data_IF_110278605222
#
_entry.id   IF_110278605222
#
_cell.length_a   1.000
_cell.length_b   1.000
_cell.length_c   1.000
_cell.angle_alpha   90.00
_cell.angle_beta   90.00
_cell.angle_gamma   90.00
#
_symmetry.space_group_name_H-M   'P 1'
#
loop_
_entity.id
_entity.type
_entity.pdbx_description
1 polymer ?
#
# COMPACT_ATOMS: atom_id res chain seq x y z
N UNK A 1 12.16 -2.89 21.81
CA UNK A 1 10.49 -3.07 22.75
C UNK A 1 9.69 -2.55 20.61
N UNK A 2 8.98 -4.07 20.55
CA UNK A 2 8.15 -4.01 19.98
C UNK A 2 6.57 -3.50 20.33
N UNK A 3 6.14 -2.54 20.00
CA UNK A 3 4.59 -1.94 19.79
C UNK A 3 4.25 -2.99 19.71
N UNK A 4 2.97 -3.42 20.64
CA UNK A 4 2.20 -4.47 20.25
C UNK A 4 0.96 -4.07 19.53
N UNK A 5 1.17 -3.81 17.95
CA UNK A 5 0.33 -3.38 17.03
C UNK A 5 -0.99 -4.58 17.18
N UNK A 6 -2.03 -3.57 17.68
CA UNK A 6 -2.98 -4.13 17.90
C UNK A 6 -4.23 -4.02 16.43
N UNK A 7 -4.97 -5.09 15.81
CA UNK A 7 -5.76 -4.75 14.95
C UNK A 7 -7.37 -5.73 15.37
N UNK A 8 -8.62 -4.49 14.63
CA UNK A 8 -9.99 -5.13 15.29
C UNK A 8 -9.77 -6.65 14.25
N UNK A 9 -10.47 -7.54 15.18
CA UNK A 9 -10.58 -8.78 14.74
C UNK A 9 -9.15 -10.07 14.77
N UNK A 10 -8.43 -9.63 15.72
CA UNK A 10 -6.77 -10.37 15.51
C UNK A 10 -7.52 -11.53 17.00
N UNK A 11 -7.04 -12.87 17.03
CA UNK A 11 -7.33 -13.82 17.66
C UNK A 11 -6.52 -13.88 18.50
N UNK A 12 -7.29 -14.77 19.84
CA UNK A 12 -6.30 -14.87 20.91
C UNK A 12 -5.61 -15.54 21.16
N UNK A 13 -3.99 -15.06 20.94
CA UNK A 13 -2.52 -15.18 20.38
C UNK A 13 -1.72 -15.19 19.42
N UNK A 14 -2.75 -14.88 18.63
CA UNK A 14 -2.45 -13.79 17.49
C UNK A 14 -1.27 -12.95 17.67
N UNK A 15 -0.43 -13.10 16.89
CA UNK A 15 0.99 -11.96 17.39
C UNK A 15 1.52 -11.26 15.59
N UNK A 16 1.23 -9.61 15.93
CA UNK A 16 2.10 -9.42 14.64
C UNK A 16 3.50 -9.48 14.45
N UNK A 17 3.95 -9.99 13.51
CA UNK A 17 5.38 -9.94 12.81
C UNK A 17 5.93 -9.38 12.17
N UNK A 18 5.14 -8.84 10.68
CA UNK A 18 5.32 -7.47 10.19
C UNK A 18 4.23 -6.75 9.42
N UNK A 19 4.65 -5.10 10.09
CA UNK A 19 3.03 -4.49 9.60
C UNK A 19 4.44 -3.57 8.16
N UNK A 20 3.75 -3.89 7.25
CA UNK A 20 4.06 -3.47 5.72
C UNK A 20 3.03 -2.58 5.33
N UNK A 21 3.67 -1.46 4.52
CA UNK A 21 3.14 -0.32 3.58
C UNK A 21 3.63 0.13 2.42
N UNK A 22 3.74 0.24 1.44
CA UNK A 22 4.03 0.77 0.31
C UNK A 22 5.17 1.94 0.38
N UNK A 23 6.31 1.69 -0.46
CA UNK A 23 7.32 2.35 0.03
C UNK A 23 7.39 3.92 -0.42
N UNK A 24 7.77 4.56 0.77
CA UNK A 24 8.07 6.36 0.53
C UNK A 24 8.11 7.24 -0.69
N UNK A 25 8.80 6.19 -1.44
CA UNK A 25 9.46 6.75 -3.26
C UNK A 25 8.07 6.77 -4.05
N UNK A 26 7.04 5.64 -4.15
CA UNK A 26 6.17 5.75 -4.46
C UNK A 26 4.99 6.59 -4.34
N UNK A 27 4.70 7.16 -3.19
CA UNK A 27 4.06 8.43 -2.86
C UNK A 27 4.85 10.06 -3.45
N UNK A 28 6.53 9.46 -3.03
CA UNK A 28 7.19 11.06 -3.67
C UNK A 28 6.98 10.97 -5.01
N UNK A 29 7.06 10.08 -5.94
CA UNK A 29 6.73 10.09 -7.26
C UNK A 29 5.21 10.85 -7.51
N UNK A 30 4.30 10.31 -6.50
CA UNK A 30 2.87 10.68 -7.14
C UNK A 30 2.94 12.36 -6.50
N UNK A 31 3.59 12.62 -5.75
CA UNK A 31 3.77 13.89 -5.13
C UNK A 31 4.26 14.53 -6.34
N UNK A 32 5.35 14.83 -6.66
CA UNK A 32 5.98 15.44 -8.04
C UNK A 32 5.03 16.02 -8.94
N UNK A 33 4.14 14.63 -9.38
CA UNK A 33 3.09 15.35 -10.32
C UNK A 33 1.99 15.86 -9.98
N UNK A 34 1.68 16.33 -8.40
CA UNK A 34 1.25 17.21 -8.29
C UNK A 34 2.45 18.22 -7.83
N UNK A 35 2.84 18.62 -7.23
CA UNK A 35 3.88 19.78 -7.49
C UNK A 35 4.16 20.74 -8.68
N UNK A 36 4.26 19.95 -10.22
CA UNK A 36 4.55 20.49 -11.40
C UNK A 36 3.19 20.51 -12.15
N UNK A 37 1.84 20.05 -11.09
CA UNK A 37 0.35 20.30 -11.57
C UNK A 37 0.33 22.01 -11.03
N UNK A 38 0.69 22.19 -9.86
CA UNK A 38 0.42 23.32 -9.20
C UNK A 38 1.14 24.70 -9.55
N UNK A 39 2.93 24.45 -10.22
CA UNK A 39 3.56 25.28 -11.03
C UNK A 39 3.06 25.15 -12.01
N UNK A 40 2.51 24.31 -13.08
CA UNK A 40 1.42 24.86 -14.31
C UNK A 40 0.66 26.09 -13.63
N UNK A 41 -0.12 25.48 -12.71
CA UNK A 41 -0.90 27.13 -12.74
C UNK A 41 -0.40 27.74 -12.43
N UNK A 42 0.58 27.95 -11.61
CA UNK A 42 1.09 29.50 -10.89
C UNK A 42 1.82 30.38 -12.51
N UNK A 43 2.43 29.27 -13.08
CA UNK A 43 3.27 29.86 -14.56
C UNK A 43 2.26 30.17 -15.58
N UNK A 44 1.55 29.54 -15.44
CA UNK A 44 0.15 29.85 -16.49
C UNK A 44 -0.48 31.34 -15.62
N UNK A 45 -0.96 31.46 -14.68
CA UNK A 45 -1.12 33.17 -14.06
C UNK A 45 -0.07 33.63 -14.39
N UNK A 46 1.17 33.72 -14.00
CA UNK A 46 2.45 34.74 -14.41
C UNK A 46 2.06 35.08 -15.80
N UNK A 47 1.85 34.15 -17.03
CA UNK A 47 2.06 34.26 -18.53
C UNK A 47 0.83 35.11 -18.91
N UNK A 48 -0.29 34.91 -18.04
CA UNK A 48 -1.44 35.44 -18.15
C UNK A 48 -1.40 37.50 -18.06
N UNK A 49 -0.48 36.95 -16.69
CA UNK A 49 -0.51 38.87 -16.10
C UNK A 49 0.58 39.48 -17.05
N UNK A 50 1.82 38.40 -17.28
CA UNK A 50 2.48 39.55 -18.31
C UNK A 50 2.19 40.06 -19.85
N UNK A 51 1.16 39.24 -19.77
CA UNK A 51 0.43 39.54 -21.53
C UNK A 51 -0.88 41.05 -21.71
N UNK A 52 -1.03 40.92 -20.25
CA UNK A 52 -2.06 41.55 -19.68
C UNK A 52 -1.98 42.48 -18.60
N UNK A 53 -0.89 43.65 -18.42
CA UNK A 53 -0.47 44.41 -17.47
C UNK A 53 -1.42 44.73 -16.10
N UNK A 54 -3.18 44.35 -17.05
CA UNK A 54 -4.09 45.29 -15.98
C UNK A 54 -4.69 43.69 -15.93
N UNK A 55 -4.60 42.35 -16.21
CA UNK A 55 -5.50 41.47 -15.57
C UNK A 55 -6.31 41.73 -14.38
N UNK A 56 -6.12 42.36 -13.45
CA UNK A 56 -7.36 42.55 -12.18
C UNK A 56 -8.42 43.14 -12.69
N UNK A 57 -7.97 44.15 -13.62
CA UNK A 57 -8.93 44.94 -13.95
C UNK A 57 -9.92 44.66 -15.34
N UNK A 58 -9.30 43.56 -15.72
CA UNK A 58 -10.25 43.15 -17.32
C UNK A 58 -11.55 42.25 -16.51
N UNK A 59 -12.50 42.35 -17.28
CA UNK A 59 -14.09 41.98 -17.41
C UNK A 59 -14.01 40.46 -16.94
N UNK A 60 -12.73 40.05 -17.68
CA UNK A 60 -12.05 37.99 -17.14
C UNK A 60 -12.16 38.28 -15.90
N UNK A 61 -11.34 39.09 -15.16
CA UNK A 61 -10.98 38.59 -14.24
C UNK A 61 -11.38 37.47 -13.15
N UNK A 62 -12.85 37.61 -12.63
CA UNK A 62 -13.69 37.10 -12.24
C UNK A 62 -13.80 35.25 -12.60
N UNK A 63 -13.83 35.59 -13.57
CA UNK A 63 -14.09 34.08 -14.86
C UNK A 63 -12.91 33.06 -14.49
N UNK A 64 -11.19 33.89 -14.35
CA UNK A 64 -10.03 33.12 -14.05
C UNK A 64 -9.80 33.06 -13.18
N UNK A 65 -10.24 33.95 -12.21
CA UNK A 65 -10.18 33.25 -10.62
C UNK A 65 -10.95 32.43 -10.17
N UNK A 66 -12.34 32.31 -10.50
CA UNK A 66 -13.03 31.10 -10.59
C UNK A 66 -12.41 29.76 -11.00
N UNK A 67 -12.15 29.89 -12.45
CA UNK A 67 -11.51 28.70 -13.12
C UNK A 67 -10.17 28.48 -12.42
N UNK A 68 -9.37 29.47 -11.85
CA UNK A 68 -8.32 29.11 -10.89
C UNK A 68 -8.44 27.98 -9.43
N UNK A 69 -9.47 28.64 -8.75
CA UNK A 69 -9.76 28.24 -7.63
C UNK A 69 -10.02 26.78 -7.53
N UNK A 70 -11.04 26.55 -8.77
CA UNK A 70 -11.84 25.54 -9.03
C UNK A 70 -10.60 24.23 -9.69
N UNK A 71 -9.66 24.72 -10.34
CA UNK A 71 -8.65 23.96 -10.75
C UNK A 71 -8.03 23.22 -9.23
N UNK A 72 -7.36 24.51 -8.35
CA UNK A 72 -6.95 24.52 -7.33
C UNK A 72 -7.73 23.55 -6.38
N UNK A 73 -8.80 23.66 -6.03
CA UNK A 73 -9.73 22.40 -5.56
C UNK A 73 -9.48 21.07 -6.13
N UNK A 74 -9.94 20.69 -6.79
CA UNK A 74 -9.99 19.65 -7.91
C UNK A 74 -8.01 18.97 -7.64
N UNK A 75 -6.74 19.60 -8.12
CA UNK A 75 -5.76 19.24 -7.76
C UNK A 75 -5.46 19.43 -6.04
N UNK A 76 -6.20 19.69 -4.99
CA UNK A 76 -6.28 19.57 -3.65
C UNK A 76 -6.94 18.00 -3.38
N UNK A 77 -8.41 17.79 -4.43
CA UNK A 77 -8.81 16.71 -3.94
C UNK A 77 -8.29 15.12 -4.56
N UNK A 78 -7.46 15.86 -5.49
CA UNK A 78 -7.00 14.62 -6.17
C UNK A 78 -5.91 14.06 -5.51
N UNK A 79 -4.86 14.99 -4.51
CA UNK A 79 -3.46 14.89 -3.96
C UNK A 79 -4.71 14.20 -2.19
N UNK A 80 -5.44 14.53 -1.94
CA UNK A 80 -6.01 13.85 -1.09
C UNK A 80 -6.48 12.32 -0.93
N UNK A 81 -6.80 12.33 -2.06
CA UNK A 81 -7.40 10.63 -2.70
C UNK A 81 -5.98 9.83 -2.86
N UNK A 82 -4.68 10.52 -3.28
CA UNK A 82 -3.82 9.62 -3.24
C UNK A 82 -3.37 9.26 -2.22
N UNK A 83 -3.48 10.47 -1.65
CA UNK A 83 -2.46 10.43 0.05
C UNK A 83 -3.39 8.96 0.94
N UNK A 84 -4.96 9.09 1.09
CA UNK A 84 -5.72 8.07 1.52
C UNK A 84 -5.13 6.57 1.00
N UNK A 85 -4.55 6.49 -0.19
CA UNK A 85 -5.01 5.30 -1.07
C UNK A 85 -3.24 5.02 -0.45
N UNK A 86 -2.79 5.70 -0.38
CA UNK A 86 -1.40 5.17 -0.02
C UNK A 86 -1.43 5.08 1.21
N UNK A 87 -2.03 5.74 2.10
CA UNK A 87 -1.85 5.96 3.68
C UNK A 87 -2.55 4.64 4.43
N UNK A 88 -3.83 4.51 3.57
CA UNK A 88 -4.97 3.31 4.29
C UNK A 88 -4.72 1.99 3.48
N UNK A 89 -3.81 1.45 2.33
CA UNK A 89 -3.60 0.55 2.25
C UNK A 89 -2.29 -0.14 3.26
N UNK A 90 -2.45 -1.25 3.37
CA UNK A 90 -1.21 -1.60 4.41
C UNK A 90 -1.51 -3.41 4.51
N UNK A 91 -0.29 -4.10 4.46
CA UNK A 91 -0.40 -5.27 4.60
C UNK A 91 0.09 -5.54 6.32
N UNK A 92 -0.55 -6.65 6.68
CA UNK A 92 -0.33 -7.56 7.98
C UNK A 92 0.55 -8.91 7.73
N UNK A 93 1.30 -9.25 8.42
CA UNK A 93 1.73 -10.97 8.47
C UNK A 93 1.97 -10.66 10.10
N UNK A 94 0.61 -11.85 10.47
CA UNK A 94 0.67 -12.57 11.70
C UNK A 94 1.64 -14.19 11.65
N UNK A 95 1.54 -14.90 13.06
CA UNK A 95 1.79 -16.48 13.29
C UNK A 95 1.10 -16.58 12.30
N UNK A 96 -0.11 -16.31 12.30
CA UNK A 96 -1.31 -17.12 11.81
C UNK A 96 -1.49 -16.99 9.94
N UNK A 97 -1.73 -15.85 9.92
CA UNK A 97 -2.45 -15.61 8.39
C UNK A 97 -1.73 -14.21 8.15
N UNK A 98 -1.75 -14.19 6.14
CA UNK A 98 -1.33 -12.37 6.01
C UNK A 98 -3.13 -11.87 6.00
N UNK A 99 -3.19 -10.88 6.30
CA UNK A 99 -4.02 -9.63 5.90
C UNK A 99 -4.23 -8.60 5.45
N UNK A 100 -4.16 -8.41 3.79
CA UNK A 100 -4.44 -7.44 3.22
C UNK A 100 -5.55 -6.41 3.52
N UNK A 101 -5.08 -5.42 3.84
CA UNK A 101 -6.27 -4.13 3.76
C UNK A 101 -5.75 -3.43 2.75
N UNK A 102 -7.05 -3.09 1.74
CA UNK A 102 -7.51 -2.40 0.72
C UNK A 102 -8.01 -1.14 1.09
N UNK A 103 -8.04 0.11 0.90
CA UNK A 103 -9.21 0.77 0.95
C UNK A 103 -8.93 1.54 -1.09
N UNK A 104 -10.77 1.35 -1.05
CA UNK A 104 -11.04 1.37 -2.41
C UNK A 104 -12.41 2.73 -2.56
N UNK A 105 -11.91 3.77 -2.93
CA UNK A 105 -12.52 4.94 -2.74
C UNK A 105 -12.84 5.17 -1.44
N UNK A 106 -13.60 6.39 -1.10
CA UNK A 106 -13.52 6.74 0.37
C UNK A 106 -14.48 5.95 1.30
N UNK A 107 -15.39 4.60 1.33
CA UNK A 107 -16.61 4.14 1.77
C UNK A 107 -16.10 2.69 1.64
N UNK A 108 -15.46 2.24 0.84
CA UNK A 108 -15.20 0.65 0.33
C UNK A 108 -14.14 0.27 1.16
N UNK A 109 -13.80 -0.19 2.24
CA UNK A 109 -12.80 -0.72 2.47
C UNK A 109 -12.90 -2.56 2.68
N UNK A 110 -11.69 -3.03 1.58
CA UNK A 110 -12.01 -4.93 1.47
C UNK A 110 -10.55 -5.03 2.42
N UNK A 111 -10.84 -5.91 3.11
CA UNK A 111 -9.76 -7.01 4.34
C UNK A 111 -9.98 -8.29 3.78
N UNK A 112 -8.77 -8.71 3.39
CA UNK A 112 -7.98 -10.02 2.96
C UNK A 112 -7.92 -10.99 3.36
N UNK A 113 -7.68 -12.05 3.27
CA UNK A 113 -7.22 -12.78 4.94
C UNK A 113 -6.76 -14.05 4.07
N UNK A 114 -5.21 -14.52 4.40
CA UNK A 114 -4.58 -15.85 3.91
C UNK A 114 -4.16 -16.59 4.84
N UNK A 115 -4.31 -17.93 5.63
CA UNK A 115 -3.82 -18.39 5.84
C UNK A 115 -2.34 -19.19 5.94
N UNK A 116 -1.23 -19.07 6.64
CA UNK A 116 -0.36 -19.38 6.28
C UNK A 116 0.09 -20.95 5.58
N UNK A 117 -0.91 -21.63 6.43
CA UNK A 117 -0.95 -23.04 5.89
C UNK A 117 -1.46 -23.33 4.47
N UNK A 118 -1.73 -22.67 4.30
CA UNK A 118 -2.58 -21.97 2.09
C UNK A 118 -1.63 -21.85 1.21
N UNK A 119 -0.59 -21.41 1.86
CA UNK A 119 0.73 -20.95 1.19
C UNK A 119 0.88 -21.95 0.55
N UNK A 120 1.74 -22.07 -0.85
CA UNK A 120 2.48 -22.78 -1.74
C UNK A 120 3.53 -22.28 -1.96
N UNK A 121 3.73 -21.34 -2.78
CA UNK A 121 4.70 -20.44 -3.41
C UNK A 121 4.64 -18.83 -2.92
N UNK A 122 6.16 -18.74 -2.71
CA UNK A 122 5.90 -16.95 -2.55
C UNK A 122 7.44 -16.74 -3.21
N UNK A 123 7.12 -15.49 -4.03
CA UNK A 123 7.81 -15.27 -4.85
C UNK A 123 8.08 -13.46 -5.11
N UNK A 124 9.65 -12.90 -4.40
CA UNK A 124 9.92 -11.61 -4.91
C UNK A 124 10.34 -11.24 -6.04
N UNK A 125 9.68 -9.84 -6.16
CA UNK A 125 9.90 -9.36 -7.51
C UNK A 125 10.31 -7.90 -7.24
N UNK A 126 11.51 -7.89 -7.72
CA UNK A 126 12.13 -6.34 -8.29
C UNK A 126 12.64 -6.04 -9.11
N UNK A 127 12.42 -5.14 -10.35
CA UNK A 127 12.13 -4.75 -11.86
C UNK A 127 12.47 -3.45 -11.84
N UNK A 128 13.78 -3.51 -12.54
CA UNK A 128 14.63 -2.15 -13.00
C UNK A 128 15.57 -1.36 -12.20
N UNK A 129 16.36 -0.19 -12.62
CA UNK A 129 17.24 0.56 -11.90
C UNK A 129 16.93 0.98 -10.34
N UNK A 130 15.42 1.84 -10.60
CA UNK A 130 15.39 2.84 -9.37
C UNK A 130 15.09 1.52 -8.09
N UNK A 131 13.74 0.60 -8.33
CA UNK A 131 13.68 -0.59 -7.02
C UNK A 131 14.60 -1.66 -6.92
N UNK A 132 16.07 -1.58 -7.79
CA UNK A 132 16.86 -2.59 -6.92
C UNK A 132 17.38 -1.07 -6.44
N UNK A 133 17.71 0.09 -6.71
CA UNK A 133 18.96 1.12 -6.01
C UNK A 133 18.07 1.68 -4.42
N UNK A 134 16.92 1.75 -4.82
CA UNK A 134 15.75 1.71 -3.34
C UNK A 134 14.99 0.36 -2.73
N UNK A 135 15.53 -0.96 -2.95
CA UNK A 135 15.21 -1.83 -2.18
C UNK A 135 13.55 -1.91 -2.32
N UNK A 136 12.99 -1.76 -3.28
CA UNK A 136 11.58 -1.82 -3.03
C UNK A 136 11.12 -2.82 -4.08
N UNK A 137 9.59 -3.27 -4.34
CA UNK A 137 9.23 -4.34 -5.16
C UNK A 137 8.18 -4.76 -4.49
N UNK A 138 7.75 -6.16 -5.62
CA UNK A 138 6.60 -6.63 -5.15
C UNK A 138 6.77 -8.58 -4.49
N UNK A 139 5.91 -8.77 -3.58
CA UNK A 139 5.62 -10.23 -3.68
C UNK A 139 4.76 -10.66 -3.91
N UNK A 140 4.62 -11.40 -4.46
CA UNK A 140 3.38 -12.59 -5.48
C UNK A 140 3.74 -13.74 -4.43
N UNK A 141 1.95 -14.34 -3.54
CA UNK A 141 1.90 -15.46 -2.60
C UNK A 141 0.59 -15.63 -3.60
N UNK A 142 1.02 -17.51 -3.76
CA UNK A 142 0.23 -18.40 -4.29
C UNK A 142 -0.38 -18.79 -3.35
N UNK A 143 -1.99 -19.64 -3.82
CA UNK A 143 -2.45 -20.39 -2.14
C UNK A 143 -2.85 -21.81 -3.26
N UNK A 144 -2.98 -23.08 -2.26
CA UNK A 144 -3.63 -24.37 -3.48
C UNK A 144 -5.01 -24.00 -3.27
N UNK A 145 -5.47 -23.84 -5.27
CA UNK A 145 -6.42 -23.88 -5.46
C UNK A 145 -7.10 -22.87 -5.89
N UNK A 146 -6.68 -21.15 -5.59
CA UNK A 146 -7.64 -20.17 -5.99
C UNK A 146 -6.77 -19.83 -7.08
N UNK A 147 -7.36 -19.16 -8.34
CA UNK A 147 -6.69 -18.05 -9.20
C UNK A 147 -6.88 -16.59 -8.11
N UNK A 148 -6.76 -16.30 -7.52
CA UNK A 148 -6.77 -15.31 -6.48
C UNK A 148 -5.38 -14.83 -6.01
N UNK A 149 -4.07 -13.58 -6.61
CA UNK A 149 -3.06 -14.03 -5.80
C UNK A 149 -2.83 -12.97 -4.80
N UNK A 150 -2.39 -13.53 -4.07
CA UNK A 150 -2.65 -12.61 -2.68
C UNK A 150 -0.99 -11.59 -3.08
N UNK A 151 -1.13 -10.21 -3.29
CA UNK A 151 0.15 -9.81 -3.31
C UNK A 151 0.82 -8.32 -2.65
N UNK A 152 1.72 -8.30 -2.29
CA UNK A 152 2.23 -6.70 -1.53
C UNK A 152 2.77 -6.63 -2.79
N UNK A 153 2.65 -5.00 -2.91
CA UNK A 153 2.95 -3.84 -3.89
C UNK A 153 4.23 -3.05 -3.43
N UNK A 154 5.29 -2.74 -4.26
CA UNK A 154 6.00 -1.93 -4.07
C UNK A 154 6.02 -1.75 -2.69
N UNK A 155 6.45 -2.82 -1.69
CA UNK A 155 7.00 -2.94 -0.52
C UNK A 155 8.46 -2.77 -0.43
N UNK A 156 9.02 -2.29 0.98
CA UNK A 156 10.29 -1.87 0.66
C UNK A 156 10.82 -3.51 1.40
N UNK A 157 12.29 -3.46 0.45
CA UNK A 157 12.79 -4.89 1.23
C UNK A 157 12.52 -6.45 0.69
N UNK A 158 11.57 -6.43 -0.33
CA UNK A 158 10.23 -7.73 -0.48
C UNK A 158 11.25 -8.83 -0.47
N UNK A 159 12.47 -9.03 -0.55
CA UNK A 159 13.23 -10.33 -0.31
C UNK A 159 13.37 -10.87 0.97
N UNK A 160 13.46 -9.84 2.03
CA UNK A 160 13.61 -10.09 3.47
C UNK A 160 12.08 -10.38 4.07
N UNK A 161 11.11 -10.02 3.49
CA UNK A 161 9.91 -10.27 4.15
C UNK A 161 9.56 -11.79 3.45
N UNK A 162 9.86 -12.26 1.74
CA UNK A 162 9.29 -13.46 1.74
C UNK A 162 10.23 -14.57 2.27
N UNK A 163 11.39 -14.12 3.28
CA UNK A 163 12.36 -15.19 3.97
C UNK A 163 11.23 -15.17 5.03
N UNK A 164 11.01 -14.35 5.79
CA UNK A 164 9.75 -14.30 7.30
C UNK A 164 8.84 -14.70 6.74
N UNK A 165 7.99 -14.53 5.49
CA UNK A 165 6.78 -15.67 5.09
C UNK A 165 7.02 -17.18 4.80
N UNK A 166 8.14 -17.06 4.62
CA UNK A 166 8.28 -18.86 3.92
C UNK A 166 8.96 -19.60 5.37
N UNK A 167 9.30 -18.54 6.19
CA UNK A 167 9.63 -19.26 7.53
C UNK A 167 8.95 -19.18 8.34
N UNK A 168 7.58 -18.55 8.28
CA UNK A 168 6.36 -18.69 9.60
C UNK A 168 5.40 -19.65 8.68
N UNK A 169 5.41 -20.01 7.29
CA UNK A 169 4.74 -21.02 6.89
C UNK A 169 5.36 -22.54 7.23
N UNK A 170 7.11 -22.48 7.34
CA UNK A 170 7.42 -23.58 7.72
C UNK A 170 7.19 -24.02 9.37
N UNK A 171 7.25 -23.04 10.02
CA UNK A 171 7.10 -22.81 11.65
C UNK A 171 5.68 -23.69 12.09
N UNK A 172 4.73 -22.86 11.11
CA UNK A 172 3.29 -23.29 11.21
C UNK A 172 2.62 -25.10 10.88
N UNK A 173 3.17 -25.24 9.86
CA UNK A 173 2.91 -26.30 9.08
C UNK A 173 3.68 -27.31 10.15
N UNK A 174 4.93 -27.36 10.93
CA UNK A 174 5.57 -28.18 11.80
C UNK A 174 4.44 -28.10 13.09
N UNK A 175 3.67 -27.00 13.05
CA UNK A 175 3.33 -27.07 14.47
C UNK A 175 1.89 -27.72 14.34
N UNK A 176 0.89 -28.03 13.02
CA UNK A 176 0.00 -28.19 12.89
C UNK A 176 0.59 -30.21 12.44
N UNK A 177 1.36 -30.51 11.99
CA UNK A 177 2.13 -32.11 12.13
C UNK A 177 2.39 -32.56 13.34
N UNK A 178 3.01 -31.98 14.29
CA UNK A 178 3.08 -31.96 15.81
C UNK A 178 1.88 -32.54 16.52
N UNK A 179 0.71 -31.44 16.51
CA UNK A 179 -0.76 -31.69 16.92
C UNK A 179 -1.39 -32.77 16.51
N UNK A 180 -1.30 -33.02 15.02
CA UNK A 180 -1.70 -33.91 14.68
C UNK A 180 -0.89 -35.41 14.64
N UNK A 181 -0.05 -35.68 15.11
CA UNK A 181 0.92 -36.53 15.84
C UNK A 181 0.60 -36.97 16.92
N UNK A 182 0.13 -36.05 17.98
CA UNK A 182 -0.29 -36.12 19.35
C UNK A 182 -1.68 -36.78 19.50
N UNK A 183 -2.48 -36.24 18.36
CA UNK A 183 -4.14 -36.30 18.74
C UNK A 183 -4.11 -38.36 18.51
N UNK A 184 -2.75 -38.54 17.12
CA UNK A 184 -3.19 -40.01 16.77
C UNK A 184 -2.65 -40.94 17.93
N UNK A 185 -1.37 -41.08 18.81
CA UNK A 185 -0.95 -41.54 19.61
C UNK A 185 -1.83 -41.26 20.94
N UNK A 186 -2.47 -40.25 21.58
CA UNK A 186 -3.80 -40.26 22.48
C UNK A 186 -4.86 -40.99 22.48
N UNK A 187 -4.57 -41.40 21.30
CA UNK A 187 -6.57 -42.58 21.11
C UNK A 187 -5.90 -43.89 20.68
N UNK A 188 -4.84 -44.50 21.69
CA UNK A 188 -4.73 -45.79 21.42
C UNK A 188 -4.29 -46.31 23.07
#
# INVERSE_FOLDING_TARGET
MHEEISFPGQHENEEVILFLRRHWFIFFMRLLLIIFAVIGLAVIYVILNALNSNLNESEYYNLLFFGESLATLFIWNFFFILWLDFYLDAWIVTNERIINIEQRGFFMRNVSELKLTKIQDVTSEIIGVIPTLLDYGNIHVQTAGEKERFSFQQIPNPNHVKNIIVHLQEKERRAEERELGEMIRGNG
#
